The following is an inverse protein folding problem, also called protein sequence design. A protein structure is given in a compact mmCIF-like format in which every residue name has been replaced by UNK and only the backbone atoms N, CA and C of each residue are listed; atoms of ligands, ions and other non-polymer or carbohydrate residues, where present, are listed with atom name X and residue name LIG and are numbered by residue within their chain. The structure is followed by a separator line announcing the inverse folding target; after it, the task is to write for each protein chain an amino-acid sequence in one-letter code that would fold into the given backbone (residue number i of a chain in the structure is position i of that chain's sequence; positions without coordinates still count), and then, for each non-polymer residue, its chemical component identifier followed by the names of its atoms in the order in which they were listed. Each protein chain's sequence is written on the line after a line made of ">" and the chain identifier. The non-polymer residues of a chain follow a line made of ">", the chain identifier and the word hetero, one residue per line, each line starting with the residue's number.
data_IF_796347832600
#
_entry.id   IF_796347832600
#
_cell.length_a   1.000
_cell.length_b   1.000
_cell.length_c   1.000
_cell.angle_alpha   90.00
_cell.angle_beta   90.00
_cell.angle_gamma   90.00
#
_symmetry.space_group_name_H-M   'P 1'
#
loop_
_entity.id
_entity.type
_entity.pdbx_description
1 polymer ?
#
# COMPACT_ATOMS: atom_id res chain seq x y z
N UNK A 1 37.85 -17.04 24.65
CA UNK A 1 38.27 -16.51 23.34
C UNK A 1 36.62 -16.11 22.60
N UNK A 2 36.04 -15.21 21.67
CA UNK A 2 35.46 -15.23 21.44
C UNK A 2 35.91 -14.95 19.94
N UNK A 3 35.33 -16.18 18.96
CA UNK A 3 35.59 -16.77 17.49
C UNK A 3 34.53 -15.43 17.01
N UNK A 4 35.21 -14.45 16.56
CA UNK A 4 34.62 -13.61 15.99
C UNK A 4 33.63 -14.23 14.29
N UNK A 5 32.09 -14.11 14.25
CA UNK A 5 31.35 -14.96 13.35
C UNK A 5 31.59 -13.59 12.35
N UNK A 6 31.96 -14.43 10.96
CA UNK A 6 32.10 -12.83 9.52
C UNK A 6 30.38 -12.51 9.39
N UNK A 7 30.92 -11.39 9.41
CA UNK A 7 29.14 -10.68 8.90
C UNK A 7 28.65 -11.53 7.25
N UNK A 8 27.47 -11.69 7.93
CA UNK A 8 26.42 -12.45 7.00
C UNK A 8 26.85 -11.40 5.49
N UNK A 9 26.76 -12.50 4.40
CA UNK A 9 26.46 -11.89 2.37
C UNK A 9 25.12 -11.25 2.55
N UNK A 10 25.19 -10.69 1.54
CA UNK A 10 23.82 -10.04 1.27
C UNK A 10 22.92 -11.75 0.94
N UNK A 11 23.70 -11.84 0.24
CA UNK A 11 22.87 -13.34 -0.65
C UNK A 11 22.34 -14.37 0.78
N UNK A 12 23.15 -14.32 1.88
CA UNK A 12 23.06 -14.94 2.74
C UNK A 12 21.61 -14.66 3.87
N UNK A 13 21.31 -13.37 3.71
CA UNK A 13 20.55 -12.00 4.36
C UNK A 13 19.63 -12.36 3.64
N UNK A 14 19.20 -12.50 2.44
CA UNK A 14 18.09 -12.19 1.44
C UNK A 14 17.25 -14.17 1.83
N UNK A 15 18.24 -15.29 1.75
CA UNK A 15 17.96 -16.11 1.79
C UNK A 15 17.12 -16.59 3.52
N UNK A 16 17.58 -15.73 4.34
CA UNK A 16 17.28 -16.38 5.78
C UNK A 16 15.97 -15.67 5.73
N UNK A 17 15.97 -14.25 4.89
CA UNK A 17 15.09 -13.78 4.90
C UNK A 17 13.48 -14.01 4.37
N UNK A 18 13.84 -14.64 2.83
CA UNK A 18 12.91 -15.31 2.58
C UNK A 18 12.10 -16.38 3.35
N UNK A 19 13.10 -17.53 4.21
CA UNK A 19 12.72 -18.39 5.48
C UNK A 19 11.81 -18.57 6.28
N UNK A 20 12.42 -16.72 6.03
CA UNK A 20 11.50 -16.53 7.52
C UNK A 20 10.02 -15.58 7.32
N UNK A 21 10.49 -15.21 5.83
CA UNK A 21 8.82 -15.02 5.39
C UNK A 21 7.78 -15.98 5.46
N UNK A 22 8.31 -17.02 4.78
CA UNK A 22 8.00 -18.34 4.41
C UNK A 22 6.79 -18.90 5.49
N UNK A 23 7.84 -18.87 6.90
CA UNK A 23 7.71 -19.35 8.11
C UNK A 23 6.28 -18.20 8.76
N UNK A 24 6.67 -17.05 8.88
CA UNK A 24 5.65 -16.31 9.13
C UNK A 24 4.29 -16.17 8.67
N UNK A 25 4.19 -16.32 7.05
CA UNK A 25 2.99 -16.38 6.46
C UNK A 25 2.06 -17.42 6.54
N UNK A 26 2.88 -18.85 6.99
CA UNK A 26 2.60 -20.00 7.38
C UNK A 26 1.63 -19.75 8.37
N UNK A 27 2.05 -19.49 9.50
CA UNK A 27 1.88 -19.05 10.92
C UNK A 27 0.48 -18.65 11.19
N UNK A 28 0.82 -17.49 10.02
CA UNK A 28 -0.32 -16.30 9.98
C UNK A 28 -1.68 -16.77 9.24
N UNK A 29 -1.48 -17.57 8.33
CA UNK A 29 -2.40 -19.06 7.44
C UNK A 29 -3.43 -19.88 8.56
N UNK A 30 -1.98 -20.49 9.08
CA UNK A 30 -2.55 -21.33 10.50
C UNK A 30 -3.93 -20.21 11.61
N UNK A 31 -3.78 -19.12 11.91
CA UNK A 31 -3.81 -18.12 12.95
C UNK A 31 -5.35 -17.77 11.96
N UNK A 32 -5.18 -17.41 10.75
CA UNK A 32 -6.67 -16.99 10.25
C UNK A 32 -6.71 -15.68 10.27
N UNK A 33 -5.66 -14.75 10.73
CA UNK A 33 -5.64 -13.04 10.60
C UNK A 33 -4.56 -12.65 11.07
N UNK A 34 -4.37 -11.18 10.31
CA UNK A 34 -3.45 -10.67 10.18
C UNK A 34 -3.40 -9.09 10.70
N UNK A 35 -3.04 -8.65 11.30
CA UNK A 35 -2.52 -7.40 12.15
C UNK A 35 -1.25 -6.48 11.87
N UNK A 36 -1.24 -5.89 11.19
CA UNK A 36 0.43 -5.07 10.44
C UNK A 36 1.14 -4.92 11.71
N UNK A 37 0.22 -3.83 12.65
CA UNK A 37 0.95 -3.15 14.03
C UNK A 37 0.94 -4.76 15.05
N UNK A 38 0.62 -6.15 14.88
CA UNK A 38 1.07 -7.11 15.72
C UNK A 38 2.37 -7.68 15.89
N UNK A 39 2.85 -8.32 16.54
CA UNK A 39 4.14 -9.57 16.40
C UNK A 39 4.10 -10.13 15.45
N UNK A 40 3.21 -10.72 14.29
CA UNK A 40 3.78 -11.33 13.23
C UNK A 40 3.30 -10.15 12.12
N UNK A 41 2.80 -9.12 11.72
CA UNK A 41 3.12 -8.25 11.56
C UNK A 41 4.55 -7.38 11.43
N UNK A 42 5.14 -6.75 12.48
CA UNK A 42 6.13 -6.75 12.88
C UNK A 42 7.55 -7.22 12.16
N UNK A 43 7.10 -9.19 12.58
CA UNK A 43 8.19 -9.54 11.98
C UNK A 43 7.90 -10.25 10.39
N UNK A 44 6.51 -9.88 9.91
CA UNK A 44 7.09 -10.07 8.50
C UNK A 44 7.58 -8.78 7.47
N UNK A 45 7.06 -7.72 8.12
CA UNK A 45 7.72 -6.17 7.79
C UNK A 45 9.18 -6.04 8.09
N UNK A 46 9.95 -6.61 8.53
CA UNK A 46 11.40 -6.51 9.42
C UNK A 46 11.66 -7.62 8.02
N UNK A 47 11.31 -8.96 8.17
CA UNK A 47 11.96 -9.75 7.24
C UNK A 47 11.67 -9.37 5.61
N UNK A 48 10.26 -8.71 5.23
CA UNK A 48 10.35 -7.56 3.66
C UNK A 48 11.30 -6.19 4.17
N UNK A 49 12.05 -5.52 5.07
CA UNK A 49 12.85 -4.72 4.81
C UNK A 49 14.41 -5.48 4.86
N UNK A 50 14.45 -6.55 5.21
CA UNK A 50 15.27 -7.41 5.24
C UNK A 50 16.05 -7.80 3.78
N UNK A 51 14.74 -8.25 3.03
CA UNK A 51 14.60 -9.23 1.71
C UNK A 51 15.28 -7.55 0.84
N UNK A 52 14.79 -6.79 1.01
CA UNK A 52 14.47 -5.54 -0.30
C UNK A 52 14.45 -6.40 -1.51
N UNK A 53 12.74 -7.08 -1.84
CA UNK A 53 12.78 -7.38 -2.98
C UNK A 53 12.83 -5.69 -4.14
N UNK A 54 13.62 -6.74 -5.05
CA UNK A 54 14.26 -5.13 -6.23
C UNK A 54 12.65 -4.61 -6.77
N UNK A 55 11.58 -5.44 -6.81
CA UNK A 55 10.02 -4.63 -7.20
C UNK A 55 9.86 -3.76 -6.09
N UNK A 56 10.08 -3.48 -5.07
CA UNK A 56 10.04 -2.81 -4.26
C UNK A 56 11.22 -1.54 -3.69
N UNK A 57 12.18 -1.56 -4.40
CA UNK A 57 13.19 -0.31 -4.67
C UNK A 57 13.98 0.08 -3.68
N UNK A 58 13.20 0.95 -2.95
CA UNK A 58 13.51 2.13 -1.90
C UNK A 58 12.39 1.77 -0.54
N UNK A 59 12.02 0.43 -0.70
CA UNK A 59 11.35 0.39 0.76
C UNK A 59 11.75 0.17 2.04
N UNK A 60 13.15 -0.31 2.14
CA UNK A 60 14.14 0.03 3.27
C UNK A 60 14.78 1.59 3.51
N UNK A 61 14.43 2.30 2.36
CA UNK A 61 14.70 3.73 2.71
C UNK A 61 13.83 4.50 3.43
N UNK A 62 13.80 4.99 4.85
CA UNK A 62 12.69 5.75 5.68
C UNK A 62 12.58 7.36 5.25
N UNK A 63 13.69 7.28 4.45
CA UNK A 63 13.46 9.05 3.78
C UNK A 63 12.45 8.47 2.55
N UNK A 64 11.91 7.74 1.71
CA UNK A 64 11.43 7.90 0.26
C UNK A 64 10.22 6.99 0.70
N UNK A 65 9.36 7.17 -0.16
CA UNK A 65 8.35 6.34 -0.48
C UNK A 65 8.37 5.73 -1.78
N UNK A 66 7.92 4.63 -2.08
CA UNK A 66 8.65 3.69 -2.98
C UNK A 66 7.29 3.71 -4.19
N UNK A 67 6.96 4.91 -5.33
CA UNK A 67 5.81 5.09 -6.07
C UNK A 67 6.00 4.40 -6.99
N UNK A 68 6.77 3.27 -7.30
CA UNK A 68 6.51 1.92 -8.35
C UNK A 68 6.32 1.03 -8.16
N UNK A 69 6.91 0.43 -6.78
CA UNK A 69 6.20 -0.62 -5.85
C UNK A 69 4.95 -0.28 -5.43
N UNK A 70 4.17 0.82 -5.36
CA UNK A 70 3.07 1.73 -4.81
C UNK A 70 2.14 1.58 -6.05
N UNK A 71 2.52 1.80 -7.53
CA UNK A 71 1.64 1.59 -8.70
C UNK A 71 1.51 -0.12 -9.04
N UNK A 72 2.66 -0.84 -8.44
CA UNK A 72 3.02 -2.61 -8.74
C UNK A 72 2.01 -3.03 -8.12
N UNK A 73 1.74 -2.78 -6.61
CA UNK A 73 1.06 -3.28 -5.65
C UNK A 73 -0.79 -2.72 -5.71
N UNK A 74 -0.76 -1.43 -6.13
CA UNK A 74 -2.11 -1.12 -6.46
C UNK A 74 -2.89 -1.38 -7.63
N UNK A 75 -2.58 -2.23 -9.15
CA UNK A 75 -2.65 -2.64 -9.54
C UNK A 75 -2.99 -4.53 -9.60
N UNK A 76 -2.97 -5.09 -8.26
CA UNK A 76 -3.10 -5.82 -7.72
C UNK A 76 -3.87 -6.13 -6.62
N UNK A 77 -4.11 -4.93 -5.99
CA UNK A 77 -5.53 -4.90 -5.16
C UNK A 77 -6.51 -4.79 -5.70
N UNK A 78 -8.05 -4.80 -4.70
CA UNK A 78 -9.02 -4.26 -5.35
C UNK A 78 -8.85 -2.52 -4.79
N UNK A 79 -9.54 -1.81 -6.36
CA UNK A 79 -9.73 -0.42 -5.74
C UNK A 79 -10.78 -0.28 -4.45
N UNK A 80 -10.50 0.77 -3.81
CA UNK A 80 -10.97 1.06 -2.68
C UNK A 80 -10.41 0.59 -1.33
N UNK A 81 -9.60 -0.54 -1.35
CA UNK A 81 -8.66 -1.21 -0.26
C UNK A 81 -8.07 -0.69 0.86
N UNK A 82 -7.63 1.09 0.05
CA UNK A 82 -6.90 1.96 1.00
C UNK A 82 -7.98 2.66 1.62
N UNK A 83 -9.00 2.97 1.62
CA UNK A 83 -10.39 2.88 2.50
C UNK A 83 -10.35 2.21 3.75
N UNK A 84 -10.26 0.80 3.56
CA UNK A 84 -10.84 -0.51 4.05
C UNK A 84 -9.60 -0.72 4.82
N UNK A 85 -10.72 -0.68 6.59
CA UNK A 85 -9.64 -0.94 7.98
C UNK A 85 -10.09 -2.60 7.94
N UNK A 86 -10.54 -3.18 7.18
CA UNK A 86 -10.97 -4.58 7.20
C UNK A 86 -10.79 -5.52 5.77
N UNK A 87 -9.92 -6.24 5.88
CA UNK A 87 -10.17 -6.96 4.79
C UNK A 87 -10.07 -8.65 5.02
N UNK A 88 -11.25 -8.95 4.62
CA UNK A 88 -11.88 -10.69 4.65
C UNK A 88 -11.11 -11.61 3.44
N UNK A 89 -10.91 -12.37 3.74
CA UNK A 89 -10.28 -13.40 2.76
C UNK A 89 -11.46 -14.65 3.31
N UNK A 90 -11.93 -14.81 1.60
CA UNK A 90 -12.89 -15.94 1.76
C UNK A 90 -13.51 -16.60 0.64
N UNK A 91 -13.64 -17.68 1.23
CA UNK A 91 -13.84 -18.72 -0.04
C UNK A 91 -14.68 -18.44 -1.08
N UNK A 92 -14.64 -18.85 -2.57
CA UNK A 92 -15.99 -18.74 -3.06
C UNK A 92 -16.83 -19.29 -2.95
N UNK A 93 -17.78 -18.26 -1.88
CA UNK A 93 -19.26 -18.50 -1.04
C UNK A 93 -20.34 -17.99 -1.75
N UNK A 94 -20.15 -17.70 -3.26
CA UNK A 94 -21.56 -17.23 -4.16
C UNK A 94 -22.07 -16.01 -4.41
N UNK A 95 -21.01 -14.99 -3.33
CA UNK A 95 -20.77 -13.10 -2.70
C UNK A 95 -21.03 -12.92 -4.72
N UNK A 96 -20.93 -14.03 -5.69
CA UNK A 96 -21.95 -13.17 -7.17
C UNK A 96 -23.10 -12.98 -7.79
N UNK A 97 -23.89 -13.65 -6.55
CA UNK A 97 -24.83 -13.61 -5.92
C UNK A 97 -25.76 -12.98 -5.34
N UNK A 98 -25.07 -11.94 -4.81
CA UNK A 98 -25.24 -11.02 -3.26
C UNK A 98 -25.94 -9.72 -3.85
N UNK A 99 -25.59 -9.46 -4.90
CA UNK A 99 -26.10 -8.15 -5.29
C UNK A 99 -24.95 -7.06 -5.60
N UNK A 100 -23.89 -7.38 -4.72
CA UNK A 100 -22.66 -6.45 -4.43
C UNK A 100 -22.02 -6.31 -5.52
N UNK A 101 -21.57 -4.78 -5.71
CA UNK A 101 -20.59 -4.76 -6.67
C UNK A 101 -19.34 -5.64 -6.80
N UNK A 102 -18.99 -6.05 -7.74
CA UNK A 102 -18.25 -6.71 -8.25
C UNK A 102 -16.69 -6.26 -8.76
N UNK A 103 -15.76 -6.21 -7.54
CA UNK A 103 -14.47 -5.56 -8.40
C UNK A 103 -13.32 -6.68 -8.53
N UNK A 104 -12.37 -6.23 -9.65
CA UNK A 104 -11.62 -6.96 -10.14
C UNK A 104 -10.48 -6.11 -10.25
N UNK A 105 -9.45 -6.52 -9.66
CA UNK A 105 -8.16 -6.28 -9.72
C UNK A 105 -7.33 -6.10 -11.25
N UNK A 106 -6.25 -5.10 -11.17
CA UNK A 106 -6.27 -5.07 -13.14
C UNK A 106 -5.38 -6.13 -13.51
N UNK A 107 -4.53 -6.47 -12.48
CA UNK A 107 -3.38 -7.51 -12.94
C UNK A 107 -3.95 -8.39 -11.69
N UNK A 108 -4.78 -8.70 -11.27
CA UNK A 108 -5.08 -10.07 -10.42
C UNK A 108 -6.52 -10.48 -10.78
N UNK A 109 -6.49 -11.49 -11.67
CA UNK A 109 -8.07 -12.02 -11.59
C UNK A 109 -8.72 -13.02 -10.23
N UNK A 110 -9.24 -12.01 -9.43
CA UNK A 110 -9.96 -12.84 -8.44
C UNK A 110 -11.28 -11.52 -8.35
N UNK A 111 -12.40 -12.10 -7.46
CA UNK A 111 -13.30 -11.32 -7.37
C UNK A 111 -13.30 -10.60 -6.15
N UNK A 112 -13.33 -9.17 -5.80
CA UNK A 112 -13.73 -8.58 -4.74
C UNK A 112 -14.92 -8.00 -4.46
N UNK A 113 -15.03 -7.87 -2.89
CA UNK A 113 -16.55 -7.09 -2.51
C UNK A 113 -16.53 -6.36 -2.02
N UNK A 114 -16.82 -4.75 -2.12
CA UNK A 114 -16.70 -3.83 -1.18
C UNK A 114 -17.98 -3.87 -0.39
N UNK A 115 -18.14 -4.30 1.16
CA UNK A 115 -19.24 -4.35 1.97
C UNK A 115 -19.96 -3.71 2.77
N UNK A 116 -19.20 -2.52 2.79
CA UNK A 116 -19.11 -1.06 3.63
C UNK A 116 -18.11 -0.37 3.32
N UNK A 117 -18.37 0.64 3.58
CA UNK A 117 -17.00 1.88 3.97
C UNK A 117 -15.48 1.26 4.26
N UNK A 118 -15.85 0.57 5.23
CA UNK A 118 -14.39 -0.15 6.02
C UNK A 118 -14.09 -1.42 5.94
N UNK A 119 -15.15 -2.67 5.05
CA UNK A 119 -14.50 -3.86 4.80
C UNK A 119 -14.46 -4.19 3.24
N UNK A 120 -13.23 -4.63 2.97
CA UNK A 120 -13.42 -5.45 1.98
C UNK A 120 -13.26 -6.99 1.98
N UNK A 121 -14.22 -7.55 0.61
CA UNK A 121 -13.70 -9.05 1.10
C UNK A 121 -12.93 -9.37 -0.36
N UNK A 122 -12.17 -10.17 -0.49
CA UNK A 122 -11.41 -10.55 -1.57
C UNK A 122 -11.40 -12.65 -1.51
N UNK A 123 -12.17 -12.52 -2.57
CA UNK A 123 -11.89 -14.47 -2.72
C UNK A 123 -11.20 -14.93 -3.33
N UNK A 124 -10.60 -15.99 -2.63
CA UNK A 124 -9.55 -16.79 -2.91
C UNK A 124 -9.85 -17.76 -3.10
N UNK A 125 -9.01 -17.73 -4.44
CA UNK A 125 -9.45 -19.44 -5.44
C UNK A 125 -8.04 -20.16 -6.26
N UNK A 126 -6.90 -19.74 -5.85
CA UNK A 126 -5.40 -20.47 -5.74
C UNK A 126 -5.27 -20.89 -4.36
N UNK A 127 -5.14 -20.94 -3.27
CA UNK A 127 -5.04 -21.46 -1.97
C UNK A 127 -4.13 -20.94 -1.62
N UNK A 128 -3.11 -20.69 -1.32
CA UNK A 128 -1.98 -20.11 0.15
C UNK A 128 -1.43 -19.28 -0.92
N UNK A 129 -0.93 -19.36 -2.08
CA UNK A 129 0.34 -18.57 -2.53
C UNK A 129 -0.68 -17.57 -2.91
N UNK A 130 -1.96 -16.98 -3.05
CA UNK A 130 -2.48 -15.95 -3.40
C UNK A 130 -2.82 -15.29 -2.29
N UNK A 131 -2.77 -15.92 -0.92
CA UNK A 131 -3.02 -15.28 0.03
C UNK A 131 -1.39 -14.56 0.73
N UNK A 132 -0.36 -15.18 0.48
CA UNK A 132 1.15 -14.82 0.51
C UNK A 132 1.41 -13.63 -0.27
N UNK A 133 0.54 -13.31 -1.25
CA UNK A 133 1.34 -12.36 -2.11
C UNK A 133 -0.08 -10.81 -1.81
N UNK A 134 -1.44 -11.20 -1.55
CA UNK A 134 -1.74 -10.37 -0.76
C UNK A 134 -1.77 -10.05 0.58
N UNK A 135 -0.79 -10.59 1.26
CA UNK A 135 -0.03 -10.25 2.70
C UNK A 135 1.07 -9.42 2.59
N UNK A 136 1.50 -9.95 1.47
CA UNK A 136 2.99 -9.29 1.03
C UNK A 136 2.14 -7.81 0.57
N UNK A 137 1.47 -7.88 -0.09
CA UNK A 137 1.16 -6.25 -0.73
C UNK A 137 0.79 -5.09 0.37
N UNK A 138 -0.20 -5.93 1.28
CA UNK A 138 -0.48 -4.94 2.73
C UNK A 138 0.38 -4.68 3.14
N UNK A 139 1.32 -5.59 3.21
CA UNK A 139 2.92 -5.26 4.74
C UNK A 139 3.53 -4.84 3.99
N UNK A 140 3.90 -4.10 2.31
CA UNK A 140 4.49 -2.95 1.50
C UNK A 140 3.29 -1.70 1.48
N UNK A 141 2.26 -1.64 1.84
CA UNK A 141 1.47 -0.95 1.75
C UNK A 141 1.75 0.48 3.38
N UNK A 142 1.64 -1.11 3.99
CA UNK A 142 1.88 -0.42 5.35
C UNK A 142 3.07 -0.08 5.89
N UNK A 143 4.43 -0.74 5.42
CA UNK A 143 5.23 0.30 5.67
C UNK A 143 5.58 1.60 4.68
N UNK A 144 4.89 1.60 3.81
CA UNK A 144 5.00 2.90 3.23
C UNK A 144 3.87 3.62 3.90
N UNK A 145 2.73 3.67 4.91
CA UNK A 145 1.99 4.36 5.00
C UNK A 145 2.70 4.93 6.00
N UNK A 146 3.48 4.07 6.79
CA UNK A 146 4.52 4.72 8.32
C UNK A 146 5.11 5.56 8.03
N UNK A 147 6.12 5.36 6.79
CA UNK A 147 7.00 6.41 6.02
C UNK A 147 5.63 7.90 6.29
N UNK A 148 4.91 8.24 5.33
CA UNK A 148 4.30 8.96 4.87
C UNK A 148 3.88 9.51 6.47
N UNK A 149 3.27 8.83 7.03
CA UNK A 149 3.05 9.13 8.37
C UNK A 149 3.93 10.05 9.21
N UNK A 150 5.15 9.36 9.52
CA UNK A 150 6.55 9.54 9.61
C UNK A 150 6.83 11.08 9.06
N UNK A 151 6.50 11.22 7.58
CA UNK A 151 6.68 12.51 6.95
C UNK A 151 6.06 13.64 7.73
N UNK A 152 4.87 12.98 7.77
CA UNK A 152 3.65 13.83 7.87
C UNK A 152 3.50 14.60 9.32
N UNK A 153 4.99 14.00 10.15
CA UNK A 153 4.34 14.54 11.65
C UNK A 153 5.55 14.82 11.73
N UNK A 154 5.28 16.32 12.83
CA UNK A 154 6.28 16.67 13.53
C UNK A 154 6.27 16.47 15.51
N UNK A 155 6.80 15.86 15.98
CA UNK A 155 6.24 15.88 17.57
C UNK A 155 5.51 15.67 17.51
N UNK A 156 4.57 14.64 16.82
CA UNK A 156 3.01 13.96 17.22
C UNK A 156 1.84 15.48 16.03
N UNK A 157 2.54 16.14 15.74
CA UNK A 157 1.67 17.48 15.01
C UNK A 157 1.47 16.92 13.90
N UNK A 158 0.82 17.36 12.78
CA UNK A 158 1.03 17.62 11.11
C UNK A 158 2.03 18.43 11.05
N UNK A 159 2.11 18.60 10.19
CA UNK A 159 3.19 19.67 9.54
C UNK A 159 2.90 20.48 8.73
N UNK A 160 3.14 21.55 8.29
CA UNK A 160 2.60 22.67 7.07
C UNK A 160 2.09 21.67 5.68
N UNK A 161 3.11 21.09 5.66
CA UNK A 161 2.74 20.29 4.36
C UNK A 161 1.51 19.57 4.15
N UNK A 162 1.46 18.64 4.75
CA UNK A 162 0.06 17.96 5.26
C UNK A 162 -1.09 18.59 5.38
N UNK A 163 -0.80 19.74 6.27
CA UNK A 163 -2.35 20.65 6.56
C UNK A 163 -2.60 21.40 4.95
N UNK A 164 -1.31 21.87 4.51
CA UNK A 164 -1.52 22.35 2.81
C UNK A 164 -2.09 21.38 2.14
N UNK A 165 -1.19 19.81 2.02
CA UNK A 165 -2.08 19.33 1.11
C UNK A 165 -3.75 19.28 1.35
N UNK A 166 -3.83 18.83 2.81
CA UNK A 166 -5.22 18.30 3.34
C UNK A 166 -6.44 19.33 2.60
N UNK A 167 -5.97 20.88 3.07
CA UNK A 167 -6.84 21.54 2.91
C UNK A 167 -7.03 21.84 1.27
N UNK A 168 -6.29 21.29 0.60
CA UNK A 168 -6.51 21.30 -0.77
C UNK A 168 -7.30 20.37 -1.78
N UNK A 169 -7.06 19.03 -1.37
CA UNK A 169 -7.86 17.61 -1.80
C UNK A 169 -8.95 17.82 -0.99
N UNK A 170 -9.58 17.97 0.02
CA UNK A 170 -10.76 18.39 0.70
C UNK A 170 -11.20 19.42 0.57
N UNK A 171 -10.90 20.46 -0.30
CA UNK A 171 -11.68 21.33 -0.80
C UNK A 171 -11.96 21.32 -2.22
N UNK A 172 -11.70 20.40 -2.57
CA UNK A 172 -12.50 20.09 -4.26
C UNK A 172 -13.13 18.84 -3.91
N UNK A 173 -13.65 18.29 -2.73
CA UNK A 173 -14.24 16.95 -2.99
C UNK A 173 -15.65 17.93 -2.02
N UNK A 174 -15.83 18.81 -3.42
CA UNK A 174 -17.07 19.67 -2.55
C UNK A 174 -18.53 18.23 -3.44
N UNK A 175 -19.49 18.43 -2.57
CA UNK A 175 -20.78 17.64 -2.83
C UNK A 175 -21.42 17.96 -4.44
N UNK A 176 -21.29 19.22 -5.22
CA UNK A 176 -21.18 18.84 -6.39
C UNK A 176 -20.14 18.49 -7.26
N UNK A 177 -19.28 17.64 -7.10
CA UNK A 177 -18.21 17.01 -8.16
C UNK A 177 -17.30 16.17 -7.22
N UNK A 178 -17.88 15.06 -6.90
CA UNK A 178 -17.02 14.18 -5.99
C UNK A 178 -16.30 13.75 -6.34
N UNK A 179 -15.83 13.39 -8.04
CA UNK A 179 -14.98 12.83 -8.20
C UNK A 179 -13.39 13.56 -8.91
N UNK A 180 -13.10 15.04 -8.69
CA UNK A 180 -12.09 15.94 -9.29
C UNK A 180 -10.64 15.66 -8.28
N UNK A 181 -10.42 15.45 -7.76
CA UNK A 181 -9.47 15.20 -6.64
C UNK A 181 -7.94 15.77 -7.61
N UNK A 182 -7.71 17.31 -7.21
CA UNK A 182 -7.66 18.14 -8.40
C UNK A 182 -8.14 18.69 -9.29
N UNK A 183 -8.28 20.08 -9.15
CA UNK A 183 -9.20 20.44 -9.99
C UNK A 183 -8.45 20.81 -11.06
N UNK A 184 -8.93 20.95 -12.58
CA UNK A 184 -8.21 21.21 -14.10
C UNK A 184 -7.21 22.14 -14.31
N UNK A 185 -7.44 23.36 -12.79
CA UNK A 185 -6.28 24.46 -12.34
C UNK A 185 -5.33 23.33 -12.31
N UNK A 186 -3.95 23.73 -13.24
CA UNK A 186 -2.78 23.20 -13.04
C UNK A 186 -2.04 23.92 -12.29
N UNK A 187 -1.96 24.99 -11.68
CA UNK A 187 -1.44 25.66 -10.69
C UNK A 187 -1.89 25.17 -9.19
N UNK A 188 -2.88 25.04 -9.21
CA UNK A 188 -3.47 24.18 -7.76
C UNK A 188 -2.88 23.08 -7.47
N UNK A 189 -2.68 22.28 -9.03
CA UNK A 189 -2.19 20.93 -9.08
C UNK A 189 -0.64 21.03 -8.87
N UNK A 190 0.20 21.31 -9.70
CA UNK A 190 1.48 21.81 -9.38
C UNK A 190 1.92 22.11 -7.48
N UNK A 191 1.08 23.13 -7.10
CA UNK A 191 0.80 23.40 -5.79
C UNK A 191 0.67 22.11 -4.97
N UNK A 192 -0.06 21.25 -5.16
CA UNK A 192 -0.43 19.81 -4.59
C UNK A 192 0.74 19.06 -5.16
N UNK A 193 1.50 18.95 -5.96
CA UNK A 193 2.60 17.67 -6.33
C UNK A 193 3.58 18.41 -5.40
N UNK A 194 4.00 19.54 -5.13
CA UNK A 194 4.96 20.35 -4.57
C UNK A 194 5.20 19.96 -2.80
N UNK A 195 3.52 19.99 -2.30
CA UNK A 195 3.38 19.83 -0.87
C UNK A 195 3.58 17.97 -0.88
N UNK A 196 3.08 17.20 -1.54
CA UNK A 196 3.14 15.50 -1.96
C UNK A 196 4.63 15.36 -1.87
N UNK A 197 5.31 16.22 -2.92
CA UNK A 197 6.23 15.48 -2.91
C UNK A 197 7.56 15.80 -1.74
N UNK A 198 7.64 16.37 -0.84
CA UNK A 198 8.00 16.70 0.74
C UNK A 198 7.43 15.48 1.36
N UNK A 199 6.22 15.65 1.44
CA UNK A 199 6.01 14.22 2.20
C UNK A 199 6.07 12.34 1.47
N UNK A 200 6.42 12.86 0.36
CA UNK A 200 6.83 10.96 -0.16
C UNK A 200 8.56 11.07 0.23
N UNK A 201 9.04 12.35 0.16
CA UNK A 201 10.62 12.38 0.05
C UNK A 201 10.64 12.28 -1.22
N UNK A 202 10.05 12.59 -2.50
CA UNK A 202 10.44 12.68 -3.70
C UNK A 202 10.73 13.68 -4.70
N UNK A 203 11.12 13.94 -5.64
CA UNK A 203 11.10 15.03 -6.41
C UNK A 203 9.95 15.12 -7.09
N UNK A 204 9.73 16.65 -7.54
CA UNK A 204 8.39 16.65 -7.82
C UNK A 204 8.11 16.30 -9.29
N UNK A 205 9.16 15.90 -10.12
CA UNK A 205 8.88 15.33 -11.37
C UNK A 205 8.36 13.98 -11.11
N UNK A 206 9.00 12.78 -10.00
CA UNK A 206 8.75 11.72 -9.57
C UNK A 206 7.18 11.90 -9.51
N UNK A 207 6.81 12.65 -8.67
CA UNK A 207 5.15 12.74 -7.83
C UNK A 207 4.36 12.71 -9.09
N UNK A 208 4.97 13.60 -9.84
CA UNK A 208 4.07 14.28 -11.23
C UNK A 208 3.73 12.92 -11.76
N UNK A 209 4.94 11.80 -11.97
CA UNK A 209 4.59 10.60 -12.74
C UNK A 209 3.85 10.08 -12.53
N UNK A 210 4.54 9.83 -11.07
CA UNK A 210 3.44 8.88 -10.37
C UNK A 210 2.19 9.24 -10.35
N UNK A 211 1.53 10.16 -10.33
CA UNK A 211 0.22 10.70 -10.15
C UNK A 211 -0.24 10.27 -11.73
N UNK A 212 0.36 10.50 -12.91
CA UNK A 212 -0.38 10.66 -14.07
C UNK A 212 -0.46 8.76 -14.55
N UNK A 213 0.42 7.94 -13.69
CA UNK A 213 0.46 6.44 -14.07
C UNK A 213 -0.63 6.10 -13.42
N UNK A 214 -1.29 6.47 -12.34
CA UNK A 214 -2.44 5.82 -11.84
C UNK A 214 -3.22 6.39 -12.10
N UNK A 215 -3.15 7.70 -12.43
CA UNK A 215 -4.75 8.53 -13.26
C UNK A 215 -4.98 7.57 -15.02
N UNK A 216 -3.89 7.24 -15.52
CA UNK A 216 -3.94 6.08 -16.94
C UNK A 216 -4.83 5.01 -16.44
N UNK A 217 -4.48 4.65 -14.97
CA UNK A 217 -5.53 2.96 -14.81
C UNK A 217 -6.75 3.44 -13.87
N UNK A 218 -7.43 4.95 -13.79
CA UNK A 218 -8.47 5.29 -13.02
C UNK A 218 -9.78 4.59 -13.34
N UNK A 219 -10.03 3.65 -13.75
CA UNK A 219 -11.16 2.82 -13.94
C UNK A 219 -10.91 1.42 -12.91
N UNK A 220 -9.70 1.27 -12.24
CA UNK A 220 -9.17 0.35 -11.59
C UNK A 220 -8.31 0.84 -9.83
N UNK A 221 -8.38 2.05 -10.08
CA UNK A 221 -7.74 2.86 -8.66
C UNK A 221 -7.90 3.93 -8.48
N UNK A 222 -7.85 4.51 -7.50
CA UNK A 222 -8.78 5.82 -7.00
C UNK A 222 -7.54 6.92 -7.25
N UNK A 223 -6.54 6.93 -7.66
CA UNK A 223 -5.69 7.92 -8.32
C UNK A 223 -4.43 8.11 -7.14
N UNK A 224 -3.61 9.09 -7.00
CA UNK A 224 -2.27 9.23 -6.10
C UNK A 224 -2.74 9.67 -4.72
N UNK A 225 -3.34 10.49 -4.70
CA UNK A 225 -4.19 11.58 -3.58
C UNK A 225 -5.30 11.05 -2.87
N UNK A 226 -5.74 9.74 -3.17
CA UNK A 226 -6.63 8.84 -2.30
C UNK A 226 -5.83 7.48 -1.82
N UNK A 227 -4.54 6.98 -2.73
CA UNK A 227 -4.12 6.04 -1.70
C UNK A 227 -2.72 6.47 -0.77
N UNK A 228 -2.21 7.95 -0.86
CA UNK A 228 -1.33 8.54 0.47
C UNK A 228 -2.04 8.91 1.34
#
# INVERSE_FOLDING_TARGET
>A
MTIPVPPRTRAQESRAAIERIYVIMRHLFIRGYYKPGGASGAALRQALLTLQPEIYGSIADPQKVELNGLVYVIDRLPCGIEMCRFVKLVAAEGYSQSGFETIVPAKRRRNCYRIDEETMLIEITRGRSEIYDILTHLTFIYIEANKIRDHALEEGQPTREWIKLEEMVTAQQSPDNPKSLVSEDLEVQHRAFSYLSTLLGRTFEETKHAYHRLAQGSSDNNGLFDII
#
